data_IF_057810124016
#
_entry.id   IF_057810124016
#
_cell.length_a   1.000
_cell.length_b   1.000
_cell.length_c   1.000
_cell.angle_alpha   90.00
_cell.angle_beta   90.00
_cell.angle_gamma   90.00
#
_symmetry.space_group_name_H-M   'P 1'
#
loop_
_entity.id
_entity.type
_entity.pdbx_description
1 polymer ?
#
# COMPACT_ATOMS: atom_id res chain seq x y z
N UNK A 1 12.60 12.62 -3.06
CA UNK A 1 11.00 11.49 -2.78
C UNK A 1 10.21 12.25 -1.41
N UNK A 2 9.28 11.51 -1.40
CA UNK A 2 8.00 11.44 -0.33
C UNK A 2 7.92 10.72 -0.11
N UNK A 3 7.35 10.96 1.35
CA UNK A 3 7.10 9.59 2.33
C UNK A 3 5.90 10.03 2.69
N UNK A 4 5.21 9.10 3.12
CA UNK A 4 3.68 9.84 3.73
C UNK A 4 3.39 8.12 4.82
N UNK A 5 2.51 9.03 5.94
CA UNK A 5 2.50 7.74 6.95
C UNK A 5 0.86 8.15 6.93
N UNK A 6 0.18 6.62 7.12
CA UNK A 6 -1.62 6.71 7.76
C UNK A 6 -1.15 5.73 8.86
N UNK A 7 -2.18 6.52 9.80
CA UNK A 7 -2.19 5.83 11.18
C UNK A 7 -3.11 4.67 11.42
N UNK A 8 -4.47 4.38 11.73
CA UNK A 8 -4.85 3.08 11.65
C UNK A 8 -5.41 2.34 10.77
N UNK A 9 -5.17 1.19 10.03
CA UNK A 9 -6.09 0.47 9.18
C UNK A 9 -6.91 -1.09 9.85
N UNK A 10 -8.63 -0.22 9.65
CA UNK A 10 -9.42 -1.25 9.78
C UNK A 10 -9.29 -2.28 9.05
N UNK A 11 -10.10 -3.35 10.55
CA UNK A 11 -10.11 -4.72 9.73
C UNK A 11 -10.99 -5.03 8.86
N UNK A 12 -10.94 -5.83 7.43
CA UNK A 12 -11.54 -6.11 6.48
C UNK A 12 -11.79 -5.05 5.35
N UNK A 13 -11.24 -3.79 6.12
CA UNK A 13 -11.24 -2.14 5.00
C UNK A 13 -10.05 -1.56 4.76
N UNK A 14 -10.25 -1.87 2.75
CA UNK A 14 -8.69 -1.46 2.58
C UNK A 14 -8.24 0.15 2.95
N UNK A 15 -7.92 0.64 3.36
CA UNK A 15 -7.04 2.26 3.34
C UNK A 15 -6.27 2.62 2.34
N UNK A 16 -6.47 3.71 1.25
CA UNK A 16 -5.39 3.72 0.26
C UNK A 16 -4.49 4.50 0.93
N UNK A 17 -3.28 4.20 0.82
CA UNK A 17 -1.92 4.74 1.23
C UNK A 17 -1.17 6.04 -0.09
N UNK A 18 -1.35 5.91 -1.18
CA UNK A 18 -1.41 6.35 -2.28
C UNK A 18 -1.87 6.14 -3.74
N UNK A 19 -1.95 7.41 -4.15
CA UNK A 19 -2.97 7.38 -5.71
C UNK A 19 -2.15 8.18 -6.30
N UNK A 20 -1.79 7.20 -7.61
CA UNK A 20 -0.87 8.13 -9.08
C UNK A 20 -1.54 9.07 -9.16
N UNK A 21 -0.25 10.13 -9.48
CA UNK A 21 -1.08 11.25 -10.26
C UNK A 21 -1.16 11.24 -11.70
N UNK A 22 -2.34 11.85 -12.07
CA UNK A 22 -2.79 11.89 -13.38
C UNK A 22 -1.41 12.30 -14.36
N UNK A 23 -1.49 11.58 -15.10
CA UNK A 23 -0.52 11.59 -16.33
C UNK A 23 1.18 11.80 -15.77
N UNK A 24 0.96 11.00 -15.18
CA UNK A 24 2.45 10.63 -14.12
C UNK A 24 3.15 9.63 -13.48
N UNK A 25 4.15 9.19 -13.54
CA UNK A 25 4.59 8.37 -12.94
C UNK A 25 5.17 8.22 -12.09
N UNK A 26 4.98 7.07 -10.76
CA UNK A 26 5.66 7.30 -9.87
C UNK A 26 6.26 6.09 -8.89
N UNK A 27 7.37 6.04 -8.65
CA UNK A 27 8.12 4.93 -8.30
C UNK A 27 7.57 4.68 -7.03
N UNK A 28 7.27 3.29 -6.55
CA UNK A 28 6.56 3.17 -5.09
C UNK A 28 8.76 2.71 -4.99
N UNK A 29 9.08 2.82 -3.23
CA UNK A 29 10.42 2.36 -3.41
C UNK A 29 9.84 1.72 -1.69
N UNK A 30 9.01 1.76 -0.97
CA UNK A 30 9.02 1.34 0.52
C UNK A 30 7.83 1.10 0.62
N UNK A 31 7.32 0.04 1.25
CA UNK A 31 6.03 -0.42 2.08
C UNK A 31 6.04 -0.71 3.39
N UNK A 32 5.98 0.05 4.50
CA UNK A 32 6.14 -0.20 5.78
C UNK A 32 5.11 -0.44 6.81
N UNK A 33 4.97 -1.24 7.39
CA UNK A 33 4.06 -1.63 8.45
C UNK A 33 3.81 -1.83 9.81
N UNK A 34 4.05 -1.00 10.53
CA UNK A 34 3.92 -2.10 12.15
C UNK A 34 3.01 -1.84 12.80
N UNK A 35 2.87 -2.98 13.34
CA UNK A 35 2.00 -3.45 14.29
C UNK A 35 1.98 -2.86 15.80
N UNK A 36 0.89 -2.12 15.95
CA UNK A 36 0.77 -1.27 17.34
C UNK A 36 -0.10 -1.69 18.09
N UNK A 37 -0.43 -2.35 17.70
CA UNK A 37 -1.46 -3.34 18.65
C UNK A 37 -0.72 -4.24 19.86
N UNK A 38 -1.86 -4.23 20.84
CA UNK A 38 -1.35 -5.92 21.97
C UNK A 38 -1.30 -7.10 21.14
N UNK A 39 -1.50 -7.44 20.42
CA UNK A 39 -2.04 -8.70 19.51
C UNK A 39 -1.24 -8.95 18.31
N UNK A 40 -0.48 -10.18 18.09
CA UNK A 40 -0.42 -10.47 16.76
C UNK A 40 -1.60 -10.32 16.13
N UNK A 41 -1.21 -9.66 14.31
CA UNK A 41 -1.77 -9.33 13.15
C UNK A 41 -1.65 -10.03 12.07
N UNK A 42 -2.18 -9.73 11.00
CA UNK A 42 -2.21 -9.96 9.79
C UNK A 42 -2.38 -9.01 8.89
N UNK A 43 -1.43 -8.77 7.49
CA UNK A 43 -1.53 -7.73 6.79
C UNK A 43 -1.71 -7.94 5.56
N UNK A 44 -2.94 -7.15 4.91
CA UNK A 44 -2.74 -7.35 2.92
C UNK A 44 -1.90 -5.98 2.65
N UNK A 45 -1.27 -6.48 1.42
CA UNK A 45 -0.96 -4.59 0.88
C UNK A 45 -1.16 -5.77 -0.29
N UNK A 46 -1.64 -4.47 -1.40
CA UNK A 46 -2.00 -4.59 -2.67
C UNK A 46 -2.00 -3.38 -3.35
N UNK A 47 -1.20 -3.65 -4.81
CA UNK A 47 -1.14 -2.21 -6.00
C UNK A 47 -3.15 -2.85 -6.77
N UNK A 48 -3.50 -1.75 -6.85
CA UNK A 48 -4.72 -1.63 -7.84
C UNK A 48 -4.42 -0.81 -9.50
N UNK A 49 -4.07 -1.68 -10.01
CA UNK A 49 -3.46 -1.15 -11.51
C UNK A 49 -4.82 -0.68 -12.02
N UNK A 50 -5.15 0.37 -11.89
CA UNK A 50 -6.52 0.85 -12.27
C UNK A 50 -5.81 1.75 -14.11
N UNK A 51 -4.37 2.11 -14.12
CA UNK A 51 -4.18 2.83 -15.25
C UNK A 51 -4.55 1.92 -16.29
N UNK A 52 -4.01 0.83 -16.51
CA UNK A 52 -4.05 -0.07 -17.18
C UNK A 52 -5.30 -1.21 -17.20
N UNK A 53 -6.24 -1.08 -16.30
CA UNK A 53 -7.44 -1.64 -16.63
C UNK A 53 -8.38 -1.95 -17.33
N UNK A 54 -8.47 -2.18 -18.45
CA UNK A 54 -9.23 -2.41 -20.05
C UNK A 54 -10.32 -3.05 -19.95
N UNK A 55 -10.70 -4.16 -19.02
CA UNK A 55 -11.44 -5.22 -18.37
C UNK A 55 -12.19 -5.26 -17.54
N UNK A 56 -11.62 -4.13 -16.35
CA UNK A 56 -11.79 -4.69 -14.83
C UNK A 56 -10.69 -3.91 -13.76
N UNK A 57 -10.63 -4.32 -13.17
CA UNK A 57 -9.58 -3.59 -12.02
C UNK A 57 -8.30 -4.90 -11.75
N UNK A 58 -7.45 -4.74 -12.46
CA UNK A 58 -6.14 -5.59 -11.85
C UNK A 58 -5.58 -5.71 -10.57
N UNK A 59 -5.91 -5.80 -9.81
CA UNK A 59 -5.45 -6.08 -8.24
C UNK A 59 -4.18 -7.06 -7.98
N UNK A 60 -3.61 -6.90 -7.53
CA UNK A 60 -2.22 -7.69 -7.43
C UNK A 60 -1.53 -7.24 -5.99
N UNK A 61 -1.78 -8.58 -5.24
CA UNK A 61 -1.03 -8.54 -3.99
C UNK A 61 0.13 -8.52 -3.85
N UNK A 62 1.25 -7.68 -2.80
CA UNK A 62 1.86 -7.50 -3.08
C UNK A 62 2.73 -8.68 -1.41
N UNK A 63 1.15 -8.71 -0.58
CA UNK A 63 1.30 -9.39 0.73
C UNK A 63 0.38 -9.63 0.92
N UNK A 64 -0.46 -10.81 1.05
CA UNK A 64 -1.84 -11.33 1.94
C UNK A 64 -1.67 -12.03 3.28
N UNK A 65 -2.37 -11.25 3.84
CA UNK A 65 -2.70 -12.24 5.24
C UNK A 65 -1.05 -12.45 5.64
N UNK A 66 -0.23 -11.37 5.70
CA UNK A 66 1.05 -11.69 6.17
C UNK A 66 1.00 -11.32 7.46
N UNK A 67 2.03 -12.28 8.67
CA UNK A 67 1.54 -12.07 9.44
C UNK A 67 3.04 -10.84 10.15
N UNK A 68 2.56 -9.78 11.23
CA UNK A 68 3.19 -9.27 12.03
C UNK A 68 2.67 -9.05 13.23
N UNK A 69 3.84 -9.62 13.93
CA UNK A 69 3.97 -10.36 15.35
C UNK A 69 3.88 -8.91 16.18
N UNK A 70 3.05 -9.17 17.25
CA UNK A 70 3.11 -7.77 18.82
C UNK A 70 4.66 -7.28 18.66
N UNK A 71 4.59 -5.41 18.50
CA UNK A 71 6.06 -5.41 18.42
C UNK A 71 7.14 -5.44 17.43
N UNK A 72 6.12 -5.93 16.34
CA UNK A 72 6.85 -6.02 15.33
C UNK A 72 6.64 -5.11 14.01
N UNK A 73 7.58 -5.17 12.52
CA UNK A 73 7.09 -4.30 11.74
C UNK A 73 7.54 -5.16 10.05
N UNK A 74 6.81 -5.04 9.59
CA UNK A 74 7.09 -5.99 8.27
C UNK A 74 7.15 -4.92 6.91
N UNK A 75 8.31 -5.22 5.99
CA UNK A 75 8.55 -4.24 4.82
C UNK A 75 7.80 -5.28 3.39
N UNK A 76 6.59 -4.59 3.32
CA UNK A 76 6.29 -5.87 1.75
C UNK A 76 6.37 -5.24 0.72
N UNK A 77 7.64 -4.30 0.93
CA UNK A 77 8.34 -3.49 -0.96
C UNK A 77 9.04 -3.14 0.25
N UNK A 78 10.50 -3.41 -0.50
CA UNK A 78 11.75 -3.26 0.31
C UNK A 78 12.87 -3.18 -0.75
N UNK A 79 13.24 -1.86 -1.90
CA UNK A 79 14.62 -2.45 -2.51
C UNK A 79 13.85 -2.72 -4.30
N UNK A 80 12.69 -3.31 -4.30
CA UNK A 80 12.02 -3.55 -5.73
C UNK A 80 11.38 -2.25 -6.32
N UNK A 81 11.38 -1.59 -7.55
CA UNK A 81 11.37 -0.60 -7.61
C UNK A 81 9.47 -0.72 -8.35
N UNK A 82 8.84 -0.08 -8.34
CA UNK A 82 7.24 -0.47 -8.53
C UNK A 82 6.77 0.91 -9.35
N UNK A 83 6.42 1.28 -10.11
CA UNK A 83 6.05 1.75 -11.12
C UNK A 83 4.52 1.95 -11.02
N UNK A 84 3.82 3.10 -10.55
CA UNK A 84 2.53 2.99 -10.37
C UNK A 84 2.20 4.11 -11.39
N UNK A 85 1.27 4.29 -12.13
CA UNK A 85 0.73 4.68 -13.35
C UNK A 85 -0.70 5.84 -13.02
N UNK A 86 -0.67 7.23 -13.76
CA UNK A 86 -2.02 7.80 -13.51
C UNK A 86 -2.31 7.92 -15.07
N UNK A 87 -3.61 7.69 -15.54
CA UNK A 87 -4.31 8.68 -16.94
C UNK A 87 -5.75 8.92 -16.77
N UNK A 88 -6.41 9.27 -17.77
CA UNK A 88 -7.87 9.56 -17.91
C UNK A 88 -8.51 8.39 -17.87
N UNK A 89 -7.72 6.99 -17.75
CA UNK A 89 -8.55 5.70 -17.77
C UNK A 89 -8.91 5.36 -15.92
N UNK A 90 -7.74 5.66 -15.59
CA UNK A 90 -7.29 5.50 -14.06
C UNK A 90 -6.69 5.63 -13.24
N UNK A 91 -6.28 5.65 -12.07
CA UNK A 91 -4.90 6.08 -11.38
C UNK A 91 -4.88 4.82 -10.45
N UNK A 92 -3.42 4.51 -10.15
CA UNK A 92 -3.40 3.60 -9.28
C UNK A 92 -3.45 3.77 -8.28
N UNK A 93 -3.19 2.65 -7.39
CA UNK A 93 -3.63 2.79 -6.08
C UNK A 93 -3.28 2.12 -5.25
N UNK A 94 -2.32 1.94 -3.91
CA UNK A 94 -1.85 1.14 -3.10
C UNK A 94 -2.37 1.14 -2.10
N UNK A 95 -3.05 0.08 -1.74
CA UNK A 95 -4.03 -0.11 -0.59
C UNK A 95 -3.60 -1.27 0.33
N UNK A 96 -4.02 -0.67 1.82
CA UNK A 96 -3.50 -2.03 2.21
C UNK A 96 -4.41 -1.96 3.99
N UNK A 97 -4.63 -3.30 4.34
CA UNK A 97 -5.55 -3.59 5.45
C UNK A 97 -4.71 -4.05 6.39
N UNK A 98 -5.57 -4.68 7.83
CA UNK A 98 -5.16 -5.27 9.09
C UNK A 98 -6.21 -6.14 9.28
N UNK A 99 -6.05 -7.33 9.63
CA UNK A 99 -6.87 -7.44 10.71
C UNK A 99 -7.62 -7.46 11.39
N UNK A 100 -7.05 -6.16 12.11
CA UNK A 100 -8.10 -5.45 13.35
C UNK A 100 -8.20 -4.61 13.32
N UNK A 101 -8.83 -3.63 13.95
CA UNK A 101 -9.22 -2.24 13.72
C UNK A 101 -8.29 -1.39 14.40
N UNK A 102 -7.57 -0.11 13.87
CA UNK A 102 -6.44 0.41 14.66
C UNK A 102 -5.64 -0.32 15.05
N UNK A 103 -4.77 -1.01 14.14
CA UNK A 103 -3.59 -2.07 14.80
C UNK A 103 -2.54 -2.20 14.09
N UNK A 104 -2.98 -1.15 13.36
CA UNK A 104 -0.69 -0.61 12.51
C UNK A 104 -1.05 0.49 11.63
N UNK A 105 0.30 0.99 11.76
CA UNK A 105 0.99 2.18 11.23
C UNK A 105 1.16 1.60 9.79
N UNK A 106 1.25 2.28 8.57
CA UNK A 106 1.41 2.31 7.59
C UNK A 106 2.43 3.76 7.13
N UNK A 107 3.85 3.64 6.91
CA UNK A 107 4.44 4.46 5.80
C UNK A 107 4.67 4.15 4.45
N UNK A 108 4.36 5.11 3.49
CA UNK A 108 4.66 4.74 2.17
C UNK A 108 5.91 5.66 1.66
N UNK A 109 6.97 5.51 0.85
CA UNK A 109 8.04 5.97 0.49
C UNK A 109 7.64 5.94 -0.90
N UNK A 110 7.95 7.15 -1.81
CA UNK A 110 7.93 6.98 -3.46
C UNK A 110 8.78 8.26 -3.90
N UNK A 111 8.69 8.09 -5.24
CA UNK A 111 9.41 8.97 -5.98
C UNK A 111 8.44 9.28 -6.45
N UNK A 112 8.27 10.99 -7.20
CA UNK A 112 7.47 11.50 -8.18
C UNK A 112 7.70 11.77 -8.94
N UNK A 113 7.46 10.85 -10.45
CA UNK A 113 8.07 12.11 -11.89
C UNK A 113 7.20 13.30 -11.90
N UNK A 114 8.14 14.60 -11.82
CA UNK A 114 7.54 15.54 -12.12
C UNK A 114 8.37 16.28 -13.29
#
# INVERSE_FOLDING_TARGET
>A
SNSKSNIAIDSGTYSTMYTALLDKETILLEVDIANTSASDITVDVKINKNCRASTGVDDIFLVKAAPVPVGGALKAVSGQKIVMEGSGTGLDTITVAASAASAADCIVSYLEDV
#
